data_IF_570030829043
#
_entry.id   IF_570030829043
#
_cell.length_a   1.000
_cell.length_b   1.000
_cell.length_c   1.000
_cell.angle_alpha   90.00
_cell.angle_beta   90.00
_cell.angle_gamma   90.00
#
_symmetry.space_group_name_H-M   'P 1'
#
loop_
_entity.id
_entity.type
_entity.pdbx_description
1 polymer ?
#
# COMPACT_ATOMS: atom_id res chain seq x y z
N UNK A 1 23.50 -19.15 -25.88
CA UNK A 1 23.36 -18.36 -25.71
C UNK A 1 23.22 -18.52 -23.89
N UNK A 2 23.44 -18.00 -23.55
CA UNK A 2 23.83 -18.72 -21.63
C UNK A 2 22.50 -17.53 -21.27
N UNK A 3 21.21 -17.91 -20.99
CA UNK A 3 20.13 -17.01 -19.89
C UNK A 3 20.67 -16.42 -18.84
N UNK A 4 20.91 -14.89 -18.92
CA UNK A 4 21.41 -14.19 -17.27
C UNK A 4 20.13 -14.89 -16.70
N UNK A 5 19.98 -15.54 -15.67
CA UNK A 5 19.19 -15.57 -14.47
C UNK A 5 18.96 -14.21 -14.19
N UNK A 6 17.50 -13.56 -14.69
CA UNK A 6 17.34 -12.53 -14.10
C UNK A 6 16.58 -12.51 -12.71
N UNK A 7 17.53 -11.99 -11.98
CA UNK A 7 16.64 -11.85 -10.53
C UNK A 7 15.66 -11.58 -10.36
N UNK A 8 14.59 -12.41 -9.63
CA UNK A 8 13.14 -11.69 -9.41
C UNK A 8 13.06 -12.18 -7.90
N UNK A 9 11.85 -11.84 -7.42
CA UNK A 9 10.93 -12.60 -6.18
C UNK A 9 10.44 -13.87 -6.41
N UNK A 10 11.08 -14.26 -5.71
CA UNK A 10 10.31 -16.11 -5.84
C UNK A 10 8.93 -15.52 -5.25
N UNK A 11 8.20 -16.07 -5.83
CA UNK A 11 6.43 -16.06 -4.87
C UNK A 11 6.24 -17.28 -4.99
N UNK A 12 5.13 -17.49 -3.47
CA UNK A 12 4.65 -18.67 -3.03
C UNK A 12 5.83 -19.85 -2.87
N UNK A 13 6.79 -19.78 -2.71
CA UNK A 13 8.72 -20.99 -2.66
C UNK A 13 7.83 -21.57 -1.84
N UNK A 14 7.86 -23.06 -1.65
CA UNK A 14 7.68 -23.89 -0.85
C UNK A 14 6.70 -23.93 0.29
N UNK A 15 5.56 -23.14 -0.29
CA UNK A 15 4.08 -23.03 0.29
C UNK A 15 2.98 -23.86 -0.03
N UNK A 16 2.17 -24.71 0.40
CA UNK A 16 1.77 -25.40 -0.06
C UNK A 16 0.41 -25.53 -0.54
N UNK A 17 -0.08 -25.71 -1.99
CA UNK A 17 -1.36 -24.72 -2.80
C UNK A 17 -2.55 -24.52 -1.70
N UNK A 18 -2.75 -25.61 -0.73
CA UNK A 18 -4.26 -25.16 0.16
C UNK A 18 -3.65 -23.72 0.61
N UNK A 19 -2.78 -23.55 1.36
CA UNK A 19 -2.88 -22.49 1.79
C UNK A 19 -2.70 -21.26 0.91
N UNK A 20 -2.24 -20.78 -0.30
CA UNK A 20 -2.34 -20.24 -1.45
C UNK A 20 -3.46 -20.00 -1.57
N UNK A 21 -4.88 -21.28 -1.48
CA UNK A 21 -6.24 -20.97 -2.12
C UNK A 21 -6.40 -20.18 -0.79
N UNK A 22 -5.98 -20.38 0.08
CA UNK A 22 -7.00 -19.93 1.65
C UNK A 22 -6.65 -18.39 1.86
N UNK A 23 -5.44 -17.94 1.58
CA UNK A 23 -4.55 -16.27 1.49
C UNK A 23 -5.89 -15.64 0.17
N UNK A 24 -5.99 -16.54 -1.16
CA UNK A 24 -6.65 -15.83 -1.98
C UNK A 24 -8.23 -15.55 -1.43
N UNK A 25 -8.61 -16.54 -0.65
CA UNK A 25 -10.25 -16.81 -0.20
C UNK A 25 -10.55 -15.59 0.70
N UNK A 26 -9.49 -15.85 1.11
CA UNK A 26 -9.38 -14.52 2.75
C UNK A 26 -9.19 -13.18 2.53
N UNK A 27 -8.31 -13.14 1.26
CA UNK A 27 -8.10 -11.56 0.81
C UNK A 27 -9.36 -11.33 0.63
N UNK A 28 -10.38 -12.19 -0.23
CA UNK A 28 -11.75 -11.99 -1.38
C UNK A 28 -12.40 -11.34 -0.32
N UNK A 29 -12.31 -12.12 0.49
CA UNK A 29 -13.60 -12.02 1.27
C UNK A 29 -13.42 -10.47 2.41
N UNK A 30 -12.06 -10.35 2.74
CA UNK A 30 -11.68 -9.20 3.06
C UNK A 30 -11.77 -7.76 2.31
N UNK A 31 -11.51 -8.14 1.01
CA UNK A 31 -12.10 -6.89 0.04
C UNK A 31 -13.38 -6.29 0.24
N UNK A 32 -14.31 -7.70 -0.10
CA UNK A 32 -15.96 -7.79 -0.14
C UNK A 32 -15.93 -7.06 0.88
N UNK A 33 -15.96 -7.42 2.12
CA UNK A 33 -16.16 -7.10 3.59
C UNK A 33 -15.84 -5.18 3.98
N UNK A 34 -14.55 -4.61 3.44
CA UNK A 34 -13.93 -3.79 3.55
C UNK A 34 -15.07 -2.53 2.11
N UNK A 35 -15.13 -3.20 1.10
CA UNK A 35 -16.16 -2.37 -0.08
C UNK A 35 -17.53 -2.04 0.73
N UNK A 36 -18.50 -3.21 1.78
CA UNK A 36 -19.13 -2.93 2.03
C UNK A 36 -19.30 -1.69 2.88
N UNK A 37 -18.08 -2.22 4.16
CA UNK A 37 -18.00 -1.06 4.79
C UNK A 37 -17.80 0.52 4.06
N UNK A 38 -16.73 0.77 2.95
CA UNK A 38 -16.83 1.95 2.40
C UNK A 38 -18.24 2.36 1.29
N UNK A 39 -18.93 1.31 1.20
CA UNK A 39 -20.21 1.92 0.44
C UNK A 39 -21.57 2.16 1.75
N UNK A 40 -21.58 1.56 2.67
CA UNK A 40 -22.52 1.77 3.88
C UNK A 40 -22.29 3.14 3.98
N UNK A 41 -20.40 3.98 4.61
CA UNK A 41 -20.15 5.39 5.07
C UNK A 41 -20.67 5.89 3.69
N UNK A 42 -19.94 5.55 2.51
CA UNK A 42 -20.25 6.35 1.77
C UNK A 42 -22.04 7.09 0.99
N UNK A 43 -22.72 5.61 1.66
CA UNK A 43 -24.14 6.22 1.15
C UNK A 43 -24.74 7.10 2.71
N UNK A 44 -23.99 6.88 3.78
CA UNK A 44 -24.43 8.04 4.85
C UNK A 44 -24.20 9.30 4.58
N UNK A 45 -22.66 9.54 4.15
CA UNK A 45 -22.34 10.75 3.65
C UNK A 45 -23.41 11.16 2.62
N UNK A 46 -23.71 10.70 1.98
CA UNK A 46 -24.69 11.40 0.87
C UNK A 46 -25.51 11.63 1.18
N UNK A 47 -26.50 10.82 2.29
CA UNK A 47 -27.94 10.84 3.06
C UNK A 47 -28.22 12.65 3.06
N UNK A 48 -26.71 12.98 3.76
CA UNK A 48 -26.29 14.58 4.57
C UNK A 48 -27.16 15.51 3.67
N UNK A 49 -26.93 16.78 3.89
CA UNK A 49 -27.69 17.84 3.11
C UNK A 49 -26.17 18.24 2.09
N UNK A 50 -26.42 18.33 0.41
CA UNK A 50 -25.09 18.96 -0.04
C UNK A 50 -24.90 20.15 -0.03
N UNK A 51 -23.39 20.21 0.56
CA UNK A 51 -22.66 20.90 0.80
C UNK A 51 -21.84 21.68 -0.45
N UNK A 52 -21.98 23.02 -1.00
CA UNK A 52 -21.19 23.65 -1.70
C UNK A 52 -19.88 23.40 -1.66
N UNK A 53 -19.00 22.98 -2.40
CA UNK A 53 -17.44 23.01 -2.30
C UNK A 53 -17.33 24.30 -2.51
N UNK A 54 -17.02 25.79 -1.09
CA UNK A 54 -16.55 26.68 -1.17
C UNK A 54 -14.58 26.62 -1.38
N UNK A 55 -14.52 28.03 -1.47
CA UNK A 55 -12.95 28.36 -0.77
C UNK A 55 -12.35 27.54 0.09
N UNK A 56 -13.42 28.17 1.16
CA UNK A 56 -12.83 27.28 2.77
C UNK A 56 -12.66 25.60 2.59
N UNK A 57 -13.91 24.71 1.54
CA UNK A 57 -13.70 23.64 1.54
C UNK A 57 -12.14 22.95 0.93
N UNK A 58 -11.60 23.45 -0.24
CA UNK A 58 -10.12 22.97 -0.57
C UNK A 58 -9.11 24.18 -0.01
N UNK A 59 -9.44 24.84 1.45
CA UNK A 59 -8.59 24.99 2.25
C UNK A 59 -8.46 23.75 2.90
N UNK A 60 -9.20 23.36 3.81
CA UNK A 60 -9.74 22.00 4.29
C UNK A 60 -9.24 20.81 3.88
N UNK A 61 -9.32 20.88 2.72
CA UNK A 61 -8.20 19.78 1.95
C UNK A 61 -7.11 19.88 1.89
N UNK A 62 -6.59 21.10 2.30
CA UNK A 62 -4.96 21.12 1.98
C UNK A 62 -4.41 20.96 3.03
N UNK A 63 -5.31 21.51 4.42
CA UNK A 63 -5.29 21.50 5.85
C UNK A 63 -4.86 20.09 6.12
N UNK A 64 -5.95 18.96 6.01
CA UNK A 64 -6.18 17.52 6.12
C UNK A 64 -4.86 17.11 5.60
N UNK A 65 -4.66 17.03 4.20
CA UNK A 65 -3.37 16.31 3.43
C UNK A 65 -1.89 16.85 4.13
N UNK A 66 -1.96 18.11 4.26
CA UNK A 66 -0.91 18.80 5.52
C UNK A 66 -0.41 18.17 6.38
N UNK A 67 -2.02 18.18 7.62
CA UNK A 67 -1.35 17.73 8.93
C UNK A 67 -2.00 15.79 9.13
N UNK A 68 -2.06 15.53 8.45
CA UNK A 68 -2.26 14.36 7.76
C UNK A 68 -0.83 13.22 7.35
N UNK A 69 -0.48 13.92 6.20
CA UNK A 69 1.13 13.65 5.56
C UNK A 69 2.03 13.97 6.51
N UNK A 70 1.94 14.95 6.40
CA UNK A 70 3.44 15.77 7.22
C UNK A 70 3.33 15.64 9.09
N UNK A 71 1.86 15.12 9.53
CA UNK A 71 2.03 15.25 10.86
C UNK A 71 2.32 16.16 11.81
N UNK A 72 2.30 16.87 11.31
CA UNK A 72 2.79 18.42 12.15
C UNK A 72 2.27 18.71 13.63
N UNK A 73 1.34 18.12 14.12
CA UNK A 73 0.65 17.71 14.96
C UNK A 73 1.64 16.78 15.63
N UNK A 74 1.72 15.57 15.68
CA UNK A 74 2.32 14.83 16.12
C UNK A 74 3.66 15.67 16.83
N UNK A 75 4.46 16.28 15.60
CA UNK A 75 5.67 16.15 16.15
C UNK A 75 6.41 17.10 16.90
N UNK A 76 5.29 17.86 17.21
CA UNK A 76 5.89 18.96 18.41
C UNK A 76 6.00 18.35 19.66
N UNK A 77 6.39 16.96 19.88
CA UNK A 77 6.49 16.27 21.22
C UNK A 77 8.19 15.68 20.73
N UNK A 78 9.06 15.92 21.86
CA UNK A 78 10.42 15.63 21.30
C UNK A 78 10.50 13.80 20.63
N UNK A 79 10.61 12.99 21.62
CA UNK A 79 11.02 11.90 21.25
C UNK A 79 10.01 11.26 20.93
N UNK A 80 8.68 10.76 21.25
CA UNK A 80 7.52 9.89 20.79
C UNK A 80 7.50 10.21 19.05
N UNK A 81 7.53 11.74 18.81
CA UNK A 81 6.81 11.79 17.65
C UNK A 81 7.71 11.49 16.51
N UNK A 82 9.06 11.88 16.70
CA UNK A 82 9.89 11.27 15.19
C UNK A 82 9.91 9.83 15.22
N UNK A 83 9.88 8.98 16.35
CA UNK A 83 9.49 7.58 16.50
C UNK A 83 7.81 6.95 15.43
N UNK A 84 7.42 7.44 16.06
CA UNK A 84 5.51 7.77 14.91
C UNK A 84 6.03 7.87 13.65
N UNK A 85 6.24 9.23 13.24
CA UNK A 85 6.74 9.14 12.10
C UNK A 85 7.44 8.62 11.30
N UNK A 86 8.80 8.16 11.61
CA UNK A 86 9.10 6.90 11.00
C UNK A 86 8.34 5.86 10.85
N UNK A 87 7.96 5.20 12.12
CA UNK A 87 6.96 4.30 12.03
C UNK A 87 6.03 3.85 11.10
N UNK A 88 5.72 5.22 10.63
CA UNK A 88 4.41 5.53 10.05
C UNK A 88 4.75 5.33 8.42
N UNK A 89 5.71 6.12 7.74
CA UNK A 89 6.14 5.85 6.81
C UNK A 89 6.80 5.09 6.61
N UNK A 90 7.29 4.16 7.34
CA UNK A 90 8.05 3.07 7.27
C UNK A 90 7.03 1.66 6.76
N UNK A 91 5.46 2.31 7.48
CA UNK A 91 4.43 0.94 7.25
C UNK A 91 4.21 1.14 5.85
N UNK A 92 3.95 2.84 5.33
CA UNK A 92 3.37 3.28 3.92
C UNK A 92 3.95 2.61 3.06
N UNK A 93 5.46 2.81 3.27
CA UNK A 93 6.25 2.16 1.77
C UNK A 93 6.09 0.87 2.05
N UNK A 94 6.24 0.09 3.13
CA UNK A 94 6.00 -1.40 3.16
C UNK A 94 4.66 -1.74 2.73
N UNK A 95 3.35 -1.33 2.77
CA UNK A 95 2.31 -1.38 2.00
C UNK A 95 2.16 -1.42 0.77
N UNK A 96 2.76 -0.24 0.30
CA UNK A 96 3.04 0.49 -1.34
C UNK A 96 3.72 -1.08 -1.74
N UNK A 97 4.92 -1.17 -1.23
CA UNK A 97 5.41 -1.96 -1.69
C UNK A 97 5.16 -3.80 -1.98
N UNK A 98 4.26 -3.81 -1.36
CA UNK A 98 3.68 -5.27 -0.93
C UNK A 98 2.41 -5.25 -1.77
N UNK A 99 1.61 -3.47 -2.06
CA UNK A 99 0.87 -3.82 -3.75
C UNK A 99 1.36 -3.75 -4.86
N UNK A 100 2.66 -3.48 -5.12
CA UNK A 100 3.39 -3.41 -5.73
C UNK A 100 4.09 -4.92 -6.10
N UNK A 101 4.27 -5.65 -5.07
CA UNK A 101 4.79 -7.14 -5.36
C UNK A 101 3.49 -7.95 -5.93
N UNK A 102 2.06 -7.34 -5.68
CA UNK A 102 1.19 -8.28 -5.85
C UNK A 102 0.45 -7.94 -7.22
N UNK A 103 1.01 -6.72 -7.73
CA UNK A 103 0.29 -6.19 -9.07
C UNK A 103 1.33 -6.60 -9.89
N UNK A 104 3.14 -7.28 -9.68
CA UNK A 104 3.93 -7.64 -10.08
C UNK A 104 3.40 -9.56 -10.70
N UNK A 105 3.20 -9.36 -9.33
CA UNK A 105 3.13 -10.98 -9.37
C UNK A 105 1.39 -11.96 -9.91
N UNK A 106 0.47 -10.81 -9.76
CA UNK A 106 -1.04 -10.89 -10.34
C UNK A 106 -0.97 -10.58 -11.73
N UNK A 107 -0.69 -9.22 -11.77
CA UNK A 107 -1.15 -8.93 -13.16
C UNK A 107 0.07 -8.74 -13.56
N UNK A 108 1.04 -8.72 -13.50
CA UNK A 108 2.18 -8.97 -14.26
C UNK A 108 2.78 -10.34 -15.09
N UNK A 109 2.61 -11.17 -14.33
CA UNK A 109 2.75 -12.35 -14.58
C UNK A 109 1.82 -13.12 -15.44
N UNK A 110 0.51 -13.03 -14.66
CA UNK A 110 -0.82 -13.75 -15.21
C UNK A 110 -1.15 -13.03 -16.26
N UNK A 111 -1.14 -11.59 -16.87
CA UNK A 111 -1.84 -10.83 -18.01
C UNK A 111 -0.69 -10.52 -18.80
N UNK A 112 0.81 -10.21 -18.50
CA UNK A 112 1.84 -10.07 -19.34
C UNK A 112 2.55 -10.79 -19.91
N UNK A 113 2.45 -11.95 -18.87
CA UNK A 113 3.77 -13.49 -18.94
C UNK A 113 4.99 -13.02 -18.46
N UNK A 114 5.43 -11.20 -17.86
CA UNK A 114 6.47 -10.74 -17.88
C UNK A 114 6.32 -10.30 -16.07
N UNK A 115 7.59 -10.52 -15.52
CA UNK A 115 7.65 -9.72 -14.42
C UNK A 115 8.53 -8.41 -14.69
N UNK A 116 7.56 -7.28 -13.80
CA UNK A 116 8.16 -5.96 -14.18
C UNK A 116 8.88 -5.18 -13.02
N UNK A 117 9.07 -6.11 -12.16
CA UNK A 117 10.06 -6.30 -10.51
C UNK A 117 11.07 -7.27 -10.98
N UNK A 118 12.31 -6.97 -12.00
CA UNK A 118 13.09 -7.99 -12.38
C UNK A 118 14.37 -6.85 -12.70
N UNK A 119 15.45 -7.73 -12.41
CA UNK A 119 16.79 -7.26 -12.64
C UNK A 119 16.98 -6.18 -11.76
N UNK A 120 17.98 -4.82 -12.36
CA UNK A 120 17.82 -3.83 -11.70
C UNK A 120 16.76 -3.00 -10.79
N UNK A 121 15.79 -3.08 -11.23
CA UNK A 121 14.23 -2.54 -10.64
C UNK A 121 14.49 -3.19 -9.47
N UNK A 122 14.10 -4.55 -9.42
CA UNK A 122 14.03 -5.36 -8.33
C UNK A 122 14.66 -4.97 -7.07
N UNK A 123 16.48 -4.73 -7.66
CA UNK A 123 17.25 -4.43 -6.29
C UNK A 123 16.54 -2.98 -6.01
N UNK A 124 16.89 -1.99 -6.98
CA UNK A 124 16.12 -0.90 -6.12
C UNK A 124 14.89 -1.00 -5.39
N UNK A 125 13.76 -1.79 -5.51
CA UNK A 125 12.74 -1.96 -4.95
C UNK A 125 13.16 -2.26 -3.63
N UNK A 126 13.70 -3.41 -3.51
CA UNK A 126 14.49 -4.62 -2.41
C UNK A 126 14.99 -3.21 -1.55
N UNK A 127 15.89 -2.44 -2.15
CA UNK A 127 16.99 -1.67 -1.29
C UNK A 127 15.76 -0.45 -0.46
N UNK A 128 14.70 0.18 -1.17
CA UNK A 128 13.82 0.82 -0.41
C UNK A 128 13.14 0.16 0.85
N UNK A 129 12.61 -1.18 0.42
CA UNK A 129 11.65 -1.95 1.64
C UNK A 129 12.79 -2.64 2.16
N UNK A 130 13.63 -2.69 2.62
CA UNK A 130 14.89 -2.99 3.60
C UNK A 130 15.00 -1.86 4.54
N UNK A 131 15.81 -0.81 4.14
CA UNK A 131 15.42 0.36 4.51
C UNK A 131 14.39 0.84 5.25
N UNK A 132 12.92 0.60 4.66
CA UNK A 132 11.55 1.00 5.65
C UNK A 132 11.31 0.03 6.42
N UNK A 133 12.06 -1.55 6.16
CA UNK A 133 11.84 -2.79 7.44
C UNK A 133 12.12 -2.49 8.39
N UNK A 134 13.91 -1.61 8.51
CA UNK A 134 14.45 -0.81 9.53
C UNK A 134 14.23 0.22 10.46
N UNK A 135 13.27 1.06 9.84
CA UNK A 135 13.13 1.95 10.68
C UNK A 135 11.88 1.71 11.50
#
# INVERSE_FOLDING_TARGET
MNGVDIVTRPGFWNIPVWAIIGIYVLGIAAAICCAVGIRKSYLLWRAGKPYAMDKETKRRWGFFVKEGLEQKRIIRKPLGSWLHFWIFWGFVFLFFGTCLAVLDWDIGKLVFGKQFLAGNVYYFYKFILDIAGVV
#
